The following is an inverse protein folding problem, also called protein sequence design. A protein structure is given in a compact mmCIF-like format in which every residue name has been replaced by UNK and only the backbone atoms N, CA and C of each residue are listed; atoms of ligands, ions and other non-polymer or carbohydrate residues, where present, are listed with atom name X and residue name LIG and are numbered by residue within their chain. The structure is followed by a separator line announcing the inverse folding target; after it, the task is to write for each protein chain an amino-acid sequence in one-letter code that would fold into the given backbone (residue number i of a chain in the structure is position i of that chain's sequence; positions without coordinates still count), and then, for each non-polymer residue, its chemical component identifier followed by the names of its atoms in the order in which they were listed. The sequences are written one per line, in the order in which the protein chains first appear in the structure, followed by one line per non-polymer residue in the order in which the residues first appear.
data_IF_087646869290
#
_entry.id   IF_087646869290
#
_cell.length_a   1.000
_cell.length_b   1.000
_cell.length_c   1.000
_cell.angle_alpha   90.00
_cell.angle_beta   90.00
_cell.angle_gamma   90.00
#
_symmetry.space_group_name_H-M   'P 1'
#
loop_
_entity.id
_entity.type
_entity.pdbx_description
1 polymer ?
#
# COMPACT_ATOMS: atom_id res chain seq x y z
N UNK A 1 24.81 16.83 -9.71
CA UNK A 1 25.35 15.63 -9.52
C UNK A 1 23.79 15.06 -9.70
N UNK A 2 23.26 14.30 -11.16
CA UNK A 2 22.00 14.21 -10.87
C UNK A 2 21.62 13.69 -10.52
N UNK A 3 20.35 13.11 -9.23
CA UNK A 3 20.07 12.42 -8.41
C UNK A 3 19.38 11.12 -9.50
N UNK A 4 19.88 9.95 -9.98
CA UNK A 4 19.99 9.09 -10.65
C UNK A 4 19.31 7.59 -9.81
N UNK A 5 18.17 8.14 -8.63
CA UNK A 5 17.59 7.52 -7.82
C UNK A 5 16.27 8.68 -7.42
N UNK A 6 15.12 8.04 -7.16
CA UNK A 6 14.25 8.38 -6.38
C UNK A 6 14.34 8.40 -4.74
N UNK A 7 15.87 7.57 -4.45
CA UNK A 7 15.83 7.62 -3.03
C UNK A 7 17.09 8.55 -2.93
N UNK A 8 17.58 8.90 -3.92
CA UNK A 8 18.62 10.19 -3.86
C UNK A 8 17.33 11.65 -2.68
N UNK A 9 18.70 11.94 -1.98
CA UNK A 9 18.02 13.05 -1.17
C UNK A 9 18.59 14.39 -1.98
N UNK A 10 17.58 15.22 -2.84
CA UNK A 10 18.11 16.07 -3.16
C UNK A 10 18.84 17.49 -2.95
N UNK A 11 19.70 17.89 -3.59
CA UNK A 11 20.89 18.86 -3.20
C UNK A 11 19.73 20.18 -2.20
N UNK A 12 19.22 20.35 -3.07
CA UNK A 12 18.28 21.97 -2.49
C UNK A 12 17.15 21.61 -1.83
N UNK A 13 17.00 20.39 -1.43
CA UNK A 13 15.59 19.95 -0.10
C UNK A 13 16.42 20.71 0.99
N UNK A 14 14.66 21.79 1.46
CA UNK A 14 15.14 22.19 2.16
C UNK A 14 15.32 21.39 3.62
N UNK A 15 15.68 22.03 4.83
CA UNK A 15 15.76 21.11 6.05
C UNK A 15 14.64 21.11 6.72
N UNK A 16 13.48 21.64 6.68
CA UNK A 16 12.16 21.01 7.36
C UNK A 16 11.99 19.80 6.03
N UNK A 17 12.28 19.77 5.05
CA UNK A 17 11.69 18.49 4.36
C UNK A 17 12.33 17.10 5.04
N UNK A 18 14.02 17.46 4.87
CA UNK A 18 14.90 16.43 5.26
C UNK A 18 14.26 15.96 6.37
N UNK A 19 14.67 16.83 7.43
CA UNK A 19 13.89 16.14 9.01
C UNK A 19 12.05 16.02 8.64
N UNK A 20 11.39 15.95 7.84
CA UNK A 20 10.29 15.54 7.35
C UNK A 20 10.64 13.75 6.81
N UNK A 21 11.47 13.16 6.07
CA UNK A 21 12.00 12.68 5.60
C UNK A 21 13.00 11.65 6.53
N UNK A 22 13.41 12.33 7.34
CA UNK A 22 14.16 11.62 8.33
C UNK A 22 13.63 10.65 9.33
N UNK A 23 12.22 11.97 9.69
CA UNK A 23 11.22 11.08 10.81
C UNK A 23 10.14 9.72 10.20
N UNK A 24 10.42 9.54 8.57
CA UNK A 24 9.60 8.97 7.89
C UNK A 24 10.73 7.71 8.13
N UNK A 25 11.44 7.72 7.21
CA UNK A 25 12.38 6.90 7.47
C UNK A 25 12.49 5.96 8.81
N UNK A 26 12.91 7.03 9.75
CA UNK A 26 12.73 5.80 11.03
C UNK A 26 11.77 5.52 11.47
N UNK A 27 10.26 5.95 11.20
CA UNK A 27 8.88 5.13 12.17
C UNK A 27 8.92 4.40 11.15
N UNK A 28 9.44 3.87 9.65
CA UNK A 28 9.29 2.57 8.40
C UNK A 28 10.46 1.66 9.24
N UNK A 29 11.64 2.27 9.49
CA UNK A 29 12.90 0.91 10.05
C UNK A 29 12.10 0.39 11.31
N UNK A 30 11.45 1.30 12.41
CA UNK A 30 11.01 0.77 13.74
C UNK A 30 10.08 -0.30 13.16
N UNK A 31 8.80 0.04 12.25
CA UNK A 31 7.79 -0.51 11.88
C UNK A 31 8.27 -1.83 11.25
N UNK A 32 9.24 -2.01 10.36
CA UNK A 32 9.55 -3.17 9.76
C UNK A 32 10.17 -4.01 10.99
N UNK A 33 11.59 -3.85 11.50
CA UNK A 33 11.94 -4.52 12.39
C UNK A 33 11.26 -5.01 13.56
N UNK A 34 9.99 -4.39 13.89
CA UNK A 34 8.87 -4.77 14.83
C UNK A 34 7.85 -5.59 14.42
N UNK A 35 7.60 -5.35 12.93
CA UNK A 35 7.18 -6.14 11.91
C UNK A 35 7.64 -8.06 11.45
N UNK A 36 9.07 -7.83 11.91
CA UNK A 36 9.66 -9.26 11.88
C UNK A 36 9.22 -10.03 12.82
N UNK A 37 10.08 -9.17 14.32
CA UNK A 37 9.81 -9.51 15.07
C UNK A 37 8.72 -10.13 15.66
N UNK A 38 7.57 -9.42 15.32
CA UNK A 38 6.46 -9.77 15.67
C UNK A 38 5.66 -11.14 15.30
N UNK A 39 6.21 -11.18 13.86
CA UNK A 39 5.66 -12.41 12.81
C UNK A 39 6.62 -13.63 13.34
N UNK A 40 8.15 -13.07 14.29
CA UNK A 40 8.23 -14.49 14.47
C UNK A 40 8.12 -14.81 16.14
N UNK A 41 7.31 -14.10 16.63
CA UNK A 41 6.92 -14.01 17.97
C UNK A 41 4.88 -14.75 17.58
N UNK A 42 4.78 -14.88 16.59
CA UNK A 42 3.49 -15.78 16.03
C UNK A 42 3.39 -16.92 15.61
N UNK A 43 4.49 -17.51 15.23
CA UNK A 43 5.06 -18.70 15.03
C UNK A 43 4.40 -20.22 16.13
N UNK A 44 4.73 -19.94 17.40
CA UNK A 44 4.51 -20.62 18.31
C UNK A 44 2.20 -20.94 18.08
N UNK A 45 2.06 -19.92 18.09
CA UNK A 45 0.58 -19.71 17.65
C UNK A 45 -0.62 -20.58 16.04
N UNK A 46 0.81 -20.41 15.32
CA UNK A 46 0.69 -20.85 13.53
C UNK A 46 0.63 -22.37 13.98
N UNK A 47 1.86 -22.51 14.54
CA UNK A 47 1.97 -24.20 15.16
C UNK A 47 1.64 -24.90 15.52
N UNK A 48 0.38 -24.67 16.66
CA UNK A 48 -0.51 -24.93 17.61
C UNK A 48 -1.52 -25.82 16.88
N UNK A 49 -1.64 -27.12 16.74
CA UNK A 49 -2.54 -27.86 16.24
C UNK A 49 -2.81 -29.39 17.44
N UNK A 50 -4.51 -29.89 17.27
CA UNK A 50 -4.71 -31.03 17.65
C UNK A 50 -3.67 -32.10 18.21
N UNK A 51 -2.86 -32.20 17.13
CA UNK A 51 -1.86 -33.80 16.83
C UNK A 51 -0.74 -33.78 17.56
N UNK A 52 -0.68 -32.21 18.62
CA UNK A 52 0.87 -32.53 19.35
C UNK A 52 0.46 -33.42 20.53
N UNK A 53 1.51 -34.77 21.02
CA UNK A 53 1.37 -35.10 22.63
C UNK A 53 0.93 -34.24 23.58
N UNK A 54 0.25 -34.52 24.41
CA UNK A 54 -0.49 -33.59 25.77
C UNK A 54 0.76 -32.92 26.88
N UNK A 55 1.77 -33.41 26.52
CA UNK A 55 3.30 -32.60 27.48
C UNK A 55 4.00 -31.42 26.24
N UNK A 56 3.90 -31.60 25.04
CA UNK A 56 4.75 -30.72 23.92
C UNK A 56 3.33 -29.97 24.20
N UNK A 57 1.91 -29.75 24.30
CA UNK A 57 0.60 -28.86 24.07
C UNK A 57 1.36 -28.23 25.52
N UNK A 58 1.49 -28.78 26.09
CA UNK A 58 1.46 -27.31 27.45
C UNK A 58 2.67 -26.07 27.61
N UNK A 59 3.77 -27.00 27.12
CA UNK A 59 4.96 -26.02 26.76
C UNK A 59 4.68 -24.93 25.94
N UNK A 60 3.74 -25.43 24.55
CA UNK A 60 3.66 -24.84 23.16
C UNK A 60 2.79 -23.82 24.12
N UNK A 61 1.49 -23.87 24.44
CA UNK A 61 0.37 -23.14 24.99
C UNK A 61 1.31 -21.86 26.16
N UNK A 62 2.56 -22.22 27.21
CA UNK A 62 3.00 -21.54 27.87
C UNK A 62 3.58 -20.53 27.00
N UNK A 63 4.37 -21.00 25.90
CA UNK A 63 5.06 -20.83 25.02
C UNK A 63 4.51 -19.41 24.29
N UNK A 64 3.14 -19.81 23.60
CA UNK A 64 2.12 -18.78 22.91
C UNK A 64 1.67 -17.56 23.81
N UNK A 65 1.16 -17.99 25.23
CA UNK A 65 1.10 -16.91 26.35
C UNK A 65 2.21 -15.66 26.05
N UNK A 66 3.53 -16.35 26.81
CA UNK A 66 5.06 -15.49 26.65
C UNK A 66 4.89 -14.57 25.14
N UNK A 67 5.33 -15.50 24.24
CA UNK A 67 5.20 -14.65 22.92
C UNK A 67 3.82 -13.57 22.29
N UNK A 68 2.90 -13.54 22.85
CA UNK A 68 1.87 -12.39 23.00
C UNK A 68 2.06 -11.59 23.88
N UNK A 69 2.67 -11.83 24.83
CA UNK A 69 2.63 -10.56 25.62
C UNK A 69 4.19 -9.58 25.07
N UNK A 70 5.50 -10.64 24.11
CA UNK A 70 6.35 -10.01 23.91
C UNK A 70 6.06 -8.87 22.62
N UNK A 71 4.87 -10.10 21.89
CA UNK A 71 4.11 -9.58 20.33
C UNK A 71 3.44 -8.09 20.58
N UNK A 72 2.89 -8.23 21.67
CA UNK A 72 2.20 -6.52 22.24
C UNK A 72 3.16 -5.57 23.00
N UNK A 73 4.08 -6.08 23.19
CA UNK A 73 5.12 -5.19 23.58
C UNK A 73 5.62 -4.36 22.51
N UNK A 74 5.77 -5.29 21.68
CA UNK A 74 6.60 -4.72 20.38
C UNK A 74 6.10 -4.08 19.35
N UNK A 75 4.27 -4.00 19.88
CA UNK A 75 2.90 -3.74 19.30
C UNK A 75 2.84 -2.26 19.33
N UNK A 76 2.99 -2.39 20.74
CA UNK A 76 2.51 -0.36 21.44
C UNK A 76 3.16 0.71 20.56
N UNK A 77 4.90 -0.04 20.42
CA UNK A 77 5.15 1.20 19.52
C UNK A 77 4.88 1.83 18.19
N UNK A 78 4.85 0.76 17.51
CA UNK A 78 3.92 0.71 16.29
C UNK A 78 2.62 1.21 16.14
N UNK A 79 1.85 0.87 16.68
CA UNK A 79 0.09 1.52 17.26
C UNK A 79 0.61 3.05 17.04
N UNK A 80 1.11 3.46 18.08
CA UNK A 80 1.11 4.56 19.20
C UNK A 80 2.22 5.16 18.03
N UNK A 81 3.28 5.12 17.73
CA UNK A 81 3.87 6.19 17.25
C UNK A 81 4.41 6.01 15.33
N UNK A 82 4.28 4.79 14.96
CA UNK A 82 4.72 4.31 13.86
C UNK A 82 3.05 4.62 13.25
N UNK A 83 2.11 4.45 13.36
CA UNK A 83 0.87 4.40 12.70
C UNK A 83 0.48 6.13 13.23
N UNK A 84 1.29 6.96 13.56
CA UNK A 84 0.77 8.30 14.24
C UNK A 84 0.56 9.13 12.61
N UNK A 85 1.29 9.19 11.37
CA UNK A 85 0.83 9.62 10.37
C UNK A 85 -0.74 9.52 9.93
N UNK A 86 -1.36 8.22 10.07
CA UNK A 86 -2.22 7.44 10.01
C UNK A 86 -3.17 7.86 10.65
N UNK A 87 -3.12 8.02 11.76
CA UNK A 87 -4.16 8.95 13.06
C UNK A 87 -4.20 9.93 12.49
N UNK A 88 -3.74 10.97 12.68
CA UNK A 88 -3.40 12.24 12.23
C UNK A 88 -4.60 12.68 11.17
N UNK A 89 -4.28 11.81 9.92
CA UNK A 89 -4.60 11.79 8.74
C UNK A 89 -6.12 11.16 8.59
N UNK A 90 -6.87 9.90 9.83
CA UNK A 90 -8.01 9.72 9.91
C UNK A 90 -8.91 10.68 10.55
N UNK A 91 -8.37 11.29 11.96
CA UNK A 91 -8.70 12.56 12.62
C UNK A 91 -9.42 13.38 11.54
N UNK A 92 -8.36 13.96 10.71
CA UNK A 92 -8.37 15.22 9.89
C UNK A 92 -9.60 15.22 8.84
N UNK A 93 -9.42 13.39 8.40
CA UNK A 93 -10.39 13.23 7.13
C UNK A 93 -12.01 13.42 8.04
N UNK A 94 -12.25 12.83 9.10
CA UNK A 94 -13.76 12.88 9.99
C UNK A 94 -14.18 14.52 10.23
N UNK A 95 -12.54 15.11 10.38
CA UNK A 95 -13.45 16.60 10.94
C UNK A 95 -13.92 17.50 9.75
N UNK A 96 -13.29 17.27 8.57
CA UNK A 96 -13.63 17.30 7.09
C UNK A 96 -14.93 17.09 6.47
N UNK A 97 -15.12 15.59 7.46
CA UNK A 97 -16.82 14.97 6.68
C UNK A 97 -16.00 14.57 5.11
N UNK A 98 -15.07 13.91 4.98
CA UNK A 98 -14.47 13.33 4.17
C UNK A 98 -13.60 12.03 4.36
N UNK A 99 -14.21 11.11 4.61
CA UNK A 99 -13.29 9.67 4.82
C UNK A 99 -12.34 9.28 3.30
N UNK A 100 -11.32 9.72 3.67
CA UNK A 100 -10.12 9.23 3.25
C UNK A 100 -9.27 7.78 3.22
N UNK A 101 -8.75 7.39 2.60
CA UNK A 101 -8.06 5.85 2.42
C UNK A 101 -7.29 5.81 4.18
N UNK A 102 -7.44 6.91 5.34
CA UNK A 102 -7.04 6.80 6.17
C UNK A 102 -7.92 6.54 7.06
N UNK A 103 -9.01 6.71 7.27
CA UNK A 103 -10.25 6.25 7.89
C UNK A 103 -10.54 4.79 8.28
N UNK A 104 -10.51 4.11 6.78
CA UNK A 104 -10.98 2.37 7.44
C UNK A 104 -9.61 1.97 7.25
N UNK A 105 -8.61 2.26 7.39
CA UNK A 105 -7.18 1.73 7.93
C UNK A 105 -7.00 1.97 8.89
N UNK A 106 -7.29 3.16 9.82
CA UNK A 106 -7.07 3.62 11.35
C UNK A 106 -8.06 2.60 12.13
N UNK A 107 -9.50 2.01 11.30
CA UNK A 107 -10.37 1.40 11.88
C UNK A 107 -10.23 0.03 11.65
N UNK A 108 -9.74 -0.44 11.07
CA UNK A 108 -8.68 -1.35 10.66
C UNK A 108 -8.17 -2.17 11.48
N UNK A 109 -6.65 -1.20 11.99
CA UNK A 109 -5.71 -0.97 13.16
C UNK A 109 -6.28 -1.47 14.43
N UNK A 110 -7.28 -0.53 14.75
CA UNK A 110 -7.86 -0.79 16.05
C UNK A 110 -9.19 -1.77 16.33
N UNK A 111 -9.45 -2.23 15.42
CA UNK A 111 -10.29 -3.93 15.70
C UNK A 111 -9.60 -4.85 15.53
N UNK A 112 -7.97 -4.80 14.66
CA UNK A 112 -7.39 -5.69 15.25
C UNK A 112 -6.59 -5.75 16.58
N UNK A 113 -5.90 -4.94 16.86
CA UNK A 113 -5.21 -4.36 17.89
C UNK A 113 -6.15 -4.58 19.34
N UNK A 114 -7.33 -3.76 19.50
CA UNK A 114 -7.85 -4.02 20.83
C UNK A 114 -8.60 -5.36 21.19
N UNK A 115 -9.06 -6.53 20.32
CA UNK A 115 -9.21 -7.79 20.77
C UNK A 115 -7.93 -8.35 20.75
N UNK A 116 -7.00 -8.33 20.20
CA UNK A 116 -5.78 -9.08 20.23
C UNK A 116 -5.21 -8.38 21.56
N UNK A 117 -4.92 -7.44 22.22
CA UNK A 117 -4.88 -6.96 23.50
C UNK A 117 -6.00 -7.51 24.55
N UNK A 118 -7.14 -7.59 24.40
CA UNK A 118 -8.30 -8.84 25.63
C UNK A 118 -8.01 -9.73 25.59
N UNK A 119 -7.62 -10.59 24.31
CA UNK A 119 -6.57 -11.68 23.97
C UNK A 119 -5.62 -12.40 25.11
N UNK A 120 -4.96 -11.16 24.77
CA UNK A 120 -3.69 -11.30 25.17
C UNK A 120 -3.70 -11.69 26.72
N UNK A 121 -4.55 -10.62 27.46
CA UNK A 121 -5.26 -10.64 28.93
C UNK A 121 -5.96 -11.63 29.37
N UNK A 122 -6.76 -11.80 28.47
CA UNK A 122 -7.84 -13.28 29.33
C UNK A 122 -6.76 -14.38 29.10
N UNK A 123 -5.81 -14.05 28.10
CA UNK A 123 -5.23 -15.77 28.30
C UNK A 123 -6.28 -16.20 27.13
N UNK A 124 -6.73 -15.92 26.26
CA UNK A 124 -8.17 -16.46 25.30
C UNK A 124 -8.46 -16.33 23.98
N UNK A 125 -8.59 -16.53 23.23
CA UNK A 125 -8.63 -16.15 22.00
C UNK A 125 -7.51 -16.13 21.44
N UNK A 126 -7.81 -15.92 19.78
CA UNK A 126 -6.99 -15.39 18.84
C UNK A 126 -5.89 -13.93 18.82
N UNK A 127 -5.12 -13.81 18.28
CA UNK A 127 -3.98 -12.56 18.89
C UNK A 127 -3.55 -12.05 17.47
N UNK A 128 -3.53 -11.36 16.91
CA UNK A 128 -3.29 -10.62 15.22
C UNK A 128 -2.36 -9.57 15.35
N UNK A 129 -1.91 -9.44 15.96
CA UNK A 129 -0.42 -8.40 16.44
C UNK A 129 0.09 -8.42 15.23
N UNK A 130 0.70 -9.37 14.46
CA UNK A 130 1.58 -9.41 13.23
C UNK A 130 0.72 -8.90 12.11
N UNK A 131 -0.48 -9.03 11.93
CA UNK A 131 -1.05 -8.52 10.87
C UNK A 131 -1.18 -6.80 11.28
N UNK A 132 -1.44 -6.15 12.49
CA UNK A 132 -1.38 -5.21 12.57
C UNK A 132 0.10 -4.25 12.08
N UNK A 133 1.22 -5.04 12.78
CA UNK A 133 2.71 -4.95 12.20
C UNK A 133 2.61 -4.66 10.86
N UNK A 134 2.42 -5.46 10.14
CA UNK A 134 3.09 -6.23 9.14
C UNK A 134 1.96 -5.08 7.97
N UNK A 135 0.66 -4.45 8.34
CA UNK A 135 -0.29 -3.87 7.66
C UNK A 135 -0.10 -2.19 7.95
N UNK A 136 0.78 -1.60 8.60
CA UNK A 136 1.37 -0.28 9.40
C UNK A 136 3.05 -0.32 8.07
N UNK A 137 3.69 -1.61 8.50
CA UNK A 137 5.11 -1.57 7.58
C UNK A 137 4.84 -1.71 6.41
N UNK A 138 3.87 -2.05 5.79
CA UNK A 138 3.24 -1.95 4.39
C UNK A 138 2.91 -0.17 4.05
N UNK A 139 1.84 -0.02 4.57
CA UNK A 139 1.68 1.70 4.32
C UNK A 139 3.09 2.09 4.10
N UNK A 140 3.53 2.25 5.43
CA UNK A 140 4.31 2.87 5.77
C UNK A 140 5.29 3.04 4.39
N UNK A 141 5.88 2.04 4.05
CA UNK A 141 6.99 1.31 2.74
C UNK A 141 5.96 2.63 1.65
N UNK A 142 5.14 2.25 1.19
CA UNK A 142 4.19 3.02 0.18
C UNK A 142 4.03 4.99 0.18
N UNK A 143 4.12 5.26 1.65
CA UNK A 143 3.86 6.49 2.01
C UNK A 143 5.19 6.88 1.56
N UNK A 144 6.19 6.48 1.84
CA UNK A 144 7.77 6.53 2.02
C UNK A 144 8.53 7.04 1.03
N UNK A 145 7.62 5.91 0.09
CA UNK A 145 7.83 5.72 -1.37
C UNK A 145 7.17 6.92 -1.97
N UNK A 146 6.56 6.97 -1.91
CA UNK A 146 5.80 8.50 -2.19
C UNK A 146 6.35 9.83 -1.90
N UNK A 147 6.67 10.10 -0.92
CA UNK A 147 7.46 10.95 0.15
C UNK A 147 8.59 11.36 -1.11
N UNK A 148 9.50 10.51 -1.21
CA UNK A 148 10.61 10.20 -1.68
C UNK A 148 10.45 10.77 -3.46
N UNK A 149 9.49 10.45 -3.88
CA UNK A 149 9.08 10.64 -5.26
C UNK A 149 8.57 12.09 -4.74
N UNK A 150 7.57 12.54 -4.13
CA UNK A 150 7.68 13.88 -3.89
C UNK A 150 8.64 15.13 -3.88
N UNK A 151 9.27 14.73 -2.65
CA UNK A 151 10.81 15.12 -2.60
C UNK A 151 11.94 15.43 -4.00
N UNK A 152 11.94 14.31 -4.29
CA UNK A 152 12.99 13.98 -5.68
C UNK A 152 12.79 15.33 -6.97
N UNK A 153 11.68 15.64 -6.56
CA UNK A 153 11.13 16.86 -7.64
C UNK A 153 11.99 18.57 -7.36
N UNK A 154 12.80 18.75 -5.97
CA UNK A 154 13.18 19.84 -5.81
C UNK A 154 12.42 20.55 -5.54
N UNK A 155 12.24 22.09 -4.81
CA UNK A 155 11.44 23.15 -5.00
C UNK A 155 11.52 24.07 -6.19
N UNK A 156 12.84 23.93 -6.97
CA UNK A 156 12.80 24.75 -8.32
C UNK A 156 11.84 23.85 -8.88
N UNK A 157 11.66 22.83 -9.85
CA UNK A 157 10.91 22.42 -10.41
C UNK A 157 9.17 22.71 -10.83
N UNK A 158 8.95 22.60 -9.27
CA UNK A 158 7.51 22.88 -9.27
C UNK A 158 6.94 24.04 -9.27
N UNK A 159 8.13 25.07 -10.09
CA UNK A 159 8.23 26.53 -10.82
C UNK A 159 7.55 26.50 -12.07
N UNK A 160 8.06 25.56 -13.12
CA UNK A 160 8.11 25.26 -14.11
C UNK A 160 6.37 24.90 -14.16
N UNK A 161 5.46 25.46 -15.18
CA UNK A 161 4.17 25.06 -15.70
C UNK A 161 3.92 23.50 -16.15
N UNK A 162 4.67 23.43 -16.22
CA UNK A 162 4.26 21.91 -16.58
C UNK A 162 4.05 20.56 -15.68
N UNK A 163 5.28 21.18 -14.74
CA UNK A 163 5.33 20.03 -12.98
C UNK A 163 3.89 20.64 -12.66
N UNK A 164 3.37 21.56 -12.52
CA UNK A 164 2.51 22.10 -11.66
C UNK A 164 1.19 20.90 -12.24
N UNK A 165 1.03 21.36 -13.76
CA UNK A 165 0.11 20.57 -14.59
C UNK A 165 -0.14 19.19 -14.29
N UNK A 166 1.23 18.44 -14.31
CA UNK A 166 1.74 17.05 -13.74
C UNK A 166 0.90 16.84 -12.29
N UNK A 167 1.71 17.61 -11.15
CA UNK A 167 1.29 17.56 -9.78
C UNK A 167 -0.66 17.76 -9.96
N UNK A 168 -1.03 18.95 -10.36
CA UNK A 168 -2.38 19.21 -10.43
C UNK A 168 -3.35 17.66 -11.25
N UNK A 169 -3.27 17.44 -12.24
CA UNK A 169 -3.55 16.03 -12.89
C UNK A 169 -3.02 14.63 -11.86
N UNK A 170 -2.30 14.32 -11.54
CA UNK A 170 -1.58 13.34 -10.35
C UNK A 170 -2.74 13.50 -9.55
N UNK A 171 -3.04 14.98 -8.68
CA UNK A 171 -3.83 15.07 -7.83
C UNK A 171 -5.50 14.37 -7.98
N UNK A 172 -6.35 14.88 -9.18
CA UNK A 172 -7.37 14.96 -9.74
C UNK A 172 -7.60 13.14 -10.03
N UNK A 173 -6.44 12.96 -10.45
CA UNK A 173 -6.80 11.12 -11.27
C UNK A 173 -6.58 10.46 -9.69
N UNK A 174 -5.43 10.46 -9.20
CA UNK A 174 -5.14 9.92 -7.62
C UNK A 174 -6.63 10.07 -6.50
N UNK A 175 -7.35 11.29 -6.47
CA UNK A 175 -8.63 11.19 -5.70
C UNK A 175 -9.52 10.56 -6.27
N UNK A 176 -9.52 10.03 -7.52
CA UNK A 176 -10.72 9.57 -7.95
C UNK A 176 -10.36 8.27 -8.08
N UNK A 177 -8.84 7.61 -8.09
CA UNK A 177 -8.71 6.50 -8.07
C UNK A 177 -8.54 6.07 -6.67
N UNK A 178 -8.06 6.91 -5.21
CA UNK A 178 -8.45 6.72 -3.50
C UNK A 178 -10.27 6.65 -3.56
N UNK A 179 -11.11 7.00 -3.85
CA UNK A 179 -12.75 7.10 -4.22
C UNK A 179 -13.16 5.42 -4.44
N UNK A 180 -12.64 5.02 -5.45
CA UNK A 180 -12.72 3.81 -6.47
C UNK A 180 -12.31 2.47 -5.31
N UNK A 181 -11.09 2.93 -4.99
CA UNK A 181 -10.30 2.11 -4.10
C UNK A 181 -11.08 1.40 -2.55
N UNK A 182 -11.52 2.88 -2.10
CA UNK A 182 -12.14 3.00 -1.21
C UNK A 182 -13.47 1.82 -1.05
N UNK A 183 -14.57 2.46 -2.03
CA UNK A 183 -15.56 1.47 -2.62
C UNK A 183 -15.26 0.55 -2.86
N UNK A 184 -14.42 -0.35 -3.39
CA UNK A 184 -13.93 -1.43 -3.71
C UNK A 184 -13.78 -1.97 -2.12
N UNK A 185 -12.85 -1.76 -1.53
CA UNK A 185 -12.61 -2.39 -0.11
C UNK A 185 -13.80 -2.76 0.39
N UNK A 186 -14.88 -1.34 0.78
CA UNK A 186 -15.69 -1.69 1.82
C UNK A 186 -16.54 -2.90 0.75
N UNK A 187 -16.67 -2.63 -0.13
CA UNK A 187 -17.68 -4.11 -0.92
C UNK A 187 -16.57 -5.76 -0.85
N UNK A 188 -15.64 -5.92 -0.86
CA UNK A 188 -14.66 -6.73 -0.63
C UNK A 188 -15.08 -6.94 0.55
N UNK A 189 -14.51 -6.60 1.90
CA UNK A 189 -14.81 -6.91 3.35
C UNK A 189 -16.32 -7.67 3.72
N UNK A 190 -17.55 -6.43 2.71
CA UNK A 190 -18.92 -7.09 2.94
C UNK A 190 -18.91 -8.27 2.34
N UNK A 191 -18.39 -8.64 1.23
CA UNK A 191 -18.48 -10.00 0.80
C UNK A 191 -18.06 -10.84 1.76
N UNK A 192 -16.86 -10.99 2.06
CA UNK A 192 -15.95 -11.59 3.02
C UNK A 192 -16.82 -12.10 3.96
N UNK A 193 -17.22 -11.35 4.91
CA UNK A 193 -17.91 -11.83 6.05
C UNK A 193 -18.92 -12.19 5.67
N UNK A 194 -20.20 -11.65 4.10
CA UNK A 194 -21.24 -12.56 3.41
C UNK A 194 -20.97 -13.72 3.20
N UNK A 195 -19.48 -14.27 2.79
CA UNK A 195 -19.04 -15.60 2.35
C UNK A 195 -18.51 -16.37 3.33
N UNK A 196 -18.06 -15.99 4.52
CA UNK A 196 -17.90 -16.42 5.96
C UNK A 196 -19.32 -16.76 6.31
N UNK A 197 -20.25 -16.14 6.70
CA UNK A 197 -21.24 -16.87 7.25
C UNK A 197 -22.11 -17.22 6.39
N UNK A 198 -21.99 -17.50 4.86
CA UNK A 198 -22.13 -18.67 4.12
C UNK A 198 -21.89 -20.12 4.25
N UNK A 199 -20.51 -19.93 4.48
CA UNK A 199 -20.07 -20.92 4.47
C UNK A 199 -19.96 -21.77 5.95
N UNK A 200 -20.43 -21.33 7.01
CA UNK A 200 -20.60 -21.52 8.13
C UNK A 200 -22.19 -22.99 7.46
N UNK A 201 -23.02 -22.14 7.04
CA UNK A 201 -23.97 -23.44 6.75
C UNK A 201 -23.75 -24.24 5.41
N UNK A 202 -22.86 -24.38 4.69
CA UNK A 202 -22.65 -25.25 3.64
C UNK A 202 -21.77 -26.17 4.40
N UNK A 203 -20.01 -25.65 4.48
CA UNK A 203 -19.07 -26.91 5.15
C UNK A 203 -17.81 -25.68 6.11
N UNK A 204 -18.49 -25.91 7.67
CA UNK A 204 -17.80 -24.71 8.41
C UNK A 204 -15.83 -24.64 8.09
N UNK A 205 -15.29 -26.32 7.46
CA UNK A 205 -13.75 -26.16 7.48
C UNK A 205 -13.66 -25.26 6.61
N UNK A 206 -14.47 -24.84 5.28
CA UNK A 206 -14.20 -23.87 4.45
C UNK A 206 -13.99 -22.57 4.79
N UNK A 207 -15.42 -22.34 5.91
CA UNK A 207 -15.98 -21.00 6.29
C UNK A 207 -14.57 -19.74 6.94
N UNK A 208 -13.54 -20.04 6.97
CA UNK A 208 -12.28 -19.57 7.91
C UNK A 208 -11.17 -19.21 6.58
N UNK A 209 -10.96 -20.49 5.95
CA UNK A 209 -10.17 -19.92 4.89
C UNK A 209 -10.91 -18.63 3.61
N UNK A 210 -11.75 -19.34 3.40
CA UNK A 210 -12.69 -18.47 2.34
C UNK A 210 -12.57 -17.18 2.77
N UNK A 211 -13.16 -16.87 4.18
CA UNK A 211 -13.30 -15.23 4.34
C UNK A 211 -12.06 -14.55 4.91
N UNK A 212 -10.85 -15.53 4.88
CA UNK A 212 -9.11 -15.09 5.26
C UNK A 212 -9.03 -14.82 4.01
N UNK A 213 -9.20 -15.06 2.53
CA UNK A 213 -8.92 -14.98 1.72
C UNK A 213 -8.98 -14.14 0.71
N UNK A 214 -10.62 -13.60 1.27
CA UNK A 214 -11.17 -12.26 0.43
C UNK A 214 -11.18 -11.60 1.30
N UNK A 215 -10.28 -11.19 2.74
CA UNK A 215 -9.75 -10.49 3.49
C UNK A 215 -8.78 -9.72 3.30
N UNK A 216 -7.54 -10.71 2.71
CA UNK A 216 -6.15 -10.91 2.32
C UNK A 216 -6.49 -9.87 1.05
N UNK A 217 -7.54 -10.14 -0.34
CA UNK A 217 -7.46 -9.67 -0.79
C UNK A 217 -7.85 -8.55 -0.96
N UNK A 218 -8.99 -7.62 -0.04
CA UNK A 218 -9.13 -6.11 -0.03
C UNK A 218 -8.05 -5.76 0.03
N UNK A 219 -6.54 -5.59 0.25
CA UNK A 219 -6.07 -4.87 0.23
C UNK A 219 -5.82 -4.32 -0.97
N UNK A 220 -6.10 -2.76 -1.07
CA UNK A 220 -5.94 -1.97 -2.15
C UNK A 220 -4.71 -1.67 -3.23
N UNK A 221 -3.94 -2.38 -2.56
CA UNK A 221 -2.31 -1.39 -2.68
C UNK A 221 -2.11 -1.54 -4.25
N UNK A 222 -1.88 -2.07 -4.83
CA UNK A 222 -1.74 -2.12 -6.28
C UNK A 222 -2.72 -0.78 -6.82
N UNK A 223 -4.03 -0.77 -6.37
CA UNK A 223 -5.02 0.60 -6.48
C UNK A 223 -4.54 1.58 -6.22
N UNK A 224 -4.13 1.81 -4.98
CA UNK A 224 -3.75 3.12 -4.60
C UNK A 224 -2.92 3.79 -5.15
N UNK A 225 -1.36 2.22 -4.98
CA UNK A 225 -0.17 2.82 -5.76
C UNK A 225 -0.18 3.28 -7.57
N UNK A 226 -1.34 3.23 -8.21
CA UNK A 226 -1.22 2.73 -9.16
C UNK A 226 -1.24 4.60 -9.88
N UNK A 227 -1.95 5.46 -9.60
CA UNK A 227 -1.50 7.02 -9.83
C UNK A 227 -0.30 7.43 -9.47
N UNK A 228 0.62 7.82 -8.22
CA UNK A 228 1.58 7.75 -7.65
C UNK A 228 3.08 7.33 -8.32
N UNK A 229 2.49 6.44 -8.43
CA UNK A 229 3.81 5.22 -9.07
C UNK A 229 4.03 5.88 -10.95
N UNK A 230 2.87 6.07 -11.36
CA UNK A 230 2.47 6.54 -12.54
C UNK A 230 3.18 8.11 -12.59
N UNK A 231 2.98 8.60 -11.89
CA UNK A 231 3.43 10.10 -11.88
C UNK A 231 4.88 10.49 -11.32
N UNK A 232 5.43 9.85 -10.43
CA UNK A 232 6.77 9.36 -9.82
C UNK A 232 7.38 9.49 -10.91
N UNK A 233 7.12 8.16 -11.92
CA UNK A 233 8.08 8.00 -13.11
C UNK A 233 7.48 8.86 -14.14
N UNK A 234 6.83 9.64 -14.49
CA UNK A 234 6.34 10.90 -15.26
C UNK A 234 7.53 11.76 -14.97
N UNK A 235 7.47 11.95 -14.07
CA UNK A 235 7.85 13.51 -12.71
C UNK A 235 9.90 13.02 -13.59
N UNK A 236 10.21 12.03 -13.28
CA UNK A 236 11.35 11.36 -13.53
C UNK A 236 12.03 11.52 -14.40
N UNK A 237 10.98 11.20 -15.74
CA UNK A 237 11.34 11.10 -16.97
C UNK A 237 11.60 12.51 -17.47
N UNK A 238 10.71 13.93 -16.98
CA UNK A 238 10.27 15.12 -16.69
C UNK A 238 12.04 15.78 -16.72
N UNK A 239 12.38 15.45 -15.08
CA UNK A 239 13.53 15.85 -14.83
C UNK A 239 14.20 15.56 -15.36
N UNK A 240 14.54 14.11 -16.17
CA UNK A 240 16.09 13.75 -17.40
C UNK A 240 15.72 14.68 -18.30
N UNK A 241 14.97 15.46 -18.49
CA UNK A 241 15.04 16.31 -20.01
C UNK A 241 14.41 17.47 -19.51
N UNK A 242 15.07 18.57 -19.08
CA UNK A 242 14.90 19.91 -18.67
C UNK A 242 14.43 20.70 -19.81
N UNK A 243 15.11 20.72 -21.33
CA UNK A 243 14.68 20.99 -22.29
C UNK A 243 13.09 20.61 -23.11
N UNK A 244 12.73 19.79 -22.52
CA UNK A 244 10.84 19.68 -22.95
C UNK A 244 10.18 21.06 -23.44
N UNK A 245 9.52 20.30 -24.78
CA UNK A 245 9.09 21.70 -25.19
C UNK A 245 7.18 20.67 -24.26
N UNK A 246 5.93 22.02 -24.41
CA UNK A 246 4.94 22.06 -23.95
C UNK A 246 4.36 21.01 -24.41
N UNK A 247 4.46 20.89 -25.75
CA UNK A 247 3.37 19.65 -26.32
C UNK A 247 4.53 17.98 -26.01
N UNK A 248 5.57 17.96 -25.97
CA UNK A 248 6.36 16.59 -25.61
C UNK A 248 6.14 16.32 -23.58
N UNK A 249 5.90 17.84 -22.38
CA UNK A 249 5.21 17.42 -21.41
C UNK A 249 3.63 17.28 -21.39
N UNK A 250 2.76 17.52 -22.46
CA UNK A 250 1.27 17.26 -22.36
C UNK A 250 1.33 15.91 -23.33
N UNK A 251 2.22 14.88 -23.74
CA UNK A 251 2.40 14.23 -24.43
C UNK A 251 3.08 13.18 -23.22
N UNK A 252 3.90 13.44 -22.16
CA UNK A 252 4.51 12.81 -21.04
C UNK A 252 2.81 12.41 -20.12
N UNK A 253 2.26 13.65 -19.77
CA UNK A 253 1.07 13.55 -18.94
C UNK A 253 0.03 12.22 -19.32
N UNK A 254 -0.05 12.68 -21.01
CA UNK A 254 -1.17 11.67 -21.43
C UNK A 254 -1.15 10.33 -21.39
N UNK A 255 0.01 10.07 -21.56
CA UNK A 255 1.13 8.39 -21.33
C UNK A 255 1.26 8.22 -19.44
N UNK A 256 0.98 9.11 -18.64
CA UNK A 256 1.10 9.11 -17.10
C UNK A 256 0.28 8.52 -17.04
N UNK A 257 -1.11 9.43 -17.38
CA UNK A 257 -2.49 9.40 -17.17
C UNK A 257 -3.31 8.18 -18.00
N UNK A 258 -2.66 7.50 -18.93
CA UNK A 258 -3.06 6.09 -19.48
C UNK A 258 -2.63 5.16 -19.18
N UNK A 259 -0.63 5.45 -17.92
CA UNK A 259 -0.25 4.34 -17.55
C UNK A 259 -0.97 3.87 -16.33
N UNK A 260 -1.23 5.42 -15.45
CA UNK A 260 -2.49 4.99 -14.29
C UNK A 260 -3.58 4.48 -14.16
N UNK A 261 -4.03 4.69 -15.21
CA UNK A 261 -5.48 4.27 -16.04
C UNK A 261 -5.12 2.62 -15.93
N UNK A 262 -4.56 1.73 -16.32
CA UNK A 262 -4.11 0.60 -17.12
C UNK A 262 -3.56 0.22 -16.14
N UNK A 263 -2.97 0.52 -14.59
CA UNK A 263 -2.41 -0.14 -13.68
C UNK A 263 -4.01 -0.12 -12.67
N UNK A 264 -4.70 0.57 -12.63
CA UNK A 264 -5.74 0.83 -11.69
C UNK A 264 -7.24 0.10 -12.27
N UNK A 265 -7.16 -0.33 -13.42
CA UNK A 265 -8.26 -0.93 -13.85
C UNK A 265 -7.65 -2.12 -14.15
N UNK A 266 -6.12 -2.54 -14.21
CA UNK A 266 -5.92 -3.82 -14.29
C UNK A 266 -5.89 -4.85 -13.26
N UNK A 267 -5.37 -3.71 -12.12
CA UNK A 267 -5.42 -4.40 -10.86
C UNK A 267 -7.44 -4.57 -10.15
N UNK A 268 -7.87 -3.61 -10.74
CA UNK A 268 -8.99 -4.31 -10.28
C UNK A 268 -10.09 -4.96 -11.10
N UNK A 269 -9.56 -5.34 -12.28
CA UNK A 269 -9.87 -6.20 -12.76
C UNK A 269 -9.60 -7.49 -12.64
N UNK A 270 -8.01 -7.90 -12.15
CA UNK A 270 -7.34 -8.73 -11.29
C UNK A 270 -8.15 -9.53 -10.57
N UNK A 271 -8.54 -8.59 -9.30
CA UNK A 271 -9.57 -8.71 -7.94
C UNK A 271 -11.12 -9.18 -8.62
N UNK A 272 -11.67 -8.88 -9.74
CA UNK A 272 -13.13 -9.23 -9.78
C UNK A 272 -12.76 -10.65 -10.66
N UNK A 273 -11.76 -10.87 -11.00
CA UNK A 273 -11.73 -12.48 -11.64
C UNK A 273 -10.86 -13.32 -10.63
N UNK A 274 -10.24 -12.96 -8.97
CA UNK A 274 -9.99 -14.04 -8.06
C UNK A 274 -10.90 -14.04 -6.61
N UNK A 275 -11.76 -13.01 -6.91
CA UNK A 275 -12.99 -12.91 -5.95
C UNK A 275 -13.66 -14.40 -6.19
N UNK A 276 -14.21 -14.36 -7.37
CA UNK A 276 -14.85 -15.81 -7.36
C UNK A 276 -14.58 -16.67 -7.40
N UNK A 277 -13.48 -17.11 -7.47
CA UNK A 277 -12.54 -18.15 -7.55
C UNK A 277 -12.27 -18.45 -6.01
N UNK A 278 -11.80 -17.47 -5.28
CA UNK A 278 -11.85 -17.16 -3.98
C UNK A 278 -13.00 -17.50 -2.91
N UNK A 279 -14.24 -17.39 -3.48
CA UNK A 279 -15.54 -17.39 -2.77
C UNK A 279 -15.71 -18.99 -3.00
N UNK A 280 -15.05 -19.36 -4.28
CA UNK A 280 -15.78 -20.96 -4.41
C UNK A 280 -15.13 -22.11 -3.33
N UNK A 281 -14.00 -21.45 -2.91
CA UNK A 281 -12.96 -22.41 -1.94
C UNK A 281 -11.48 -22.73 -2.45
N UNK A 282 -11.31 -22.16 -4.39
CA UNK A 282 -10.49 -22.38 -4.33
C UNK A 282 -8.95 -21.51 -4.63
N UNK A 283 -8.86 -20.32 -3.96
CA UNK A 283 -7.85 -19.96 -3.46
C UNK A 283 -7.94 -19.70 -2.10
N UNK A 284 -6.55 -20.26 -1.48
CA UNK A 284 -5.83 -20.48 0.04
C UNK A 284 -5.34 -19.10 0.52
N UNK A 285 -5.45 -18.75 1.41
CA UNK A 285 -4.82 -16.95 1.89
C UNK A 285 -3.14 -17.09 1.27
N UNK A 286 -2.37 -18.32 1.26
CA UNK A 286 -0.67 -17.62 0.81
C UNK A 286 -1.19 -17.58 -0.06
N UNK A 287 -1.90 -18.38 -1.52
CA UNK A 287 -1.98 -18.26 -2.74
C UNK A 287 -2.30 -16.52 -2.87
N UNK A 288 -3.83 -15.89 -2.26
CA UNK A 288 -4.21 -14.48 -2.03
C UNK A 288 -2.77 -13.90 -2.37
N UNK A 289 -1.95 -13.89 -0.83
CA UNK A 289 -1.15 -12.96 -1.07
C UNK A 289 0.21 -13.11 -1.67
N UNK A 290 0.33 -13.75 -2.47
CA UNK A 290 1.05 -14.18 -3.80
C UNK A 290 0.80 -13.08 -4.76
N UNK A 291 -0.49 -13.87 -5.15
CA UNK A 291 -1.44 -12.36 -6.12
C UNK A 291 -1.54 -11.34 -5.72
N UNK A 292 -1.63 -10.94 -4.83
CA UNK A 292 -1.47 -9.26 -4.41
C UNK A 292 0.06 -8.67 -4.60
N UNK A 293 1.18 -9.41 -4.33
CA UNK A 293 2.44 -9.13 -4.63
C UNK A 293 2.95 -8.73 -6.04
N UNK A 294 2.43 -9.76 -6.40
CA UNK A 294 2.37 -9.78 -7.96
C UNK A 294 1.80 -8.78 -8.79
N UNK A 295 0.48 -8.58 -8.74
CA UNK A 295 -0.11 -7.11 -8.65
C UNK A 295 0.38 -5.71 -8.60
N UNK A 296 1.31 -5.75 -6.97
CA UNK A 296 2.12 -4.31 -7.17
C UNK A 296 3.13 -4.04 -7.89
N UNK A 297 3.75 -5.53 -8.01
CA UNK A 297 4.80 -5.43 -8.84
C UNK A 297 4.33 -4.79 -10.17
N UNK A 298 3.77 -5.99 -10.50
CA UNK A 298 2.91 -5.33 -12.40
C UNK A 298 2.83 -4.17 -12.36
N UNK A 299 2.07 -3.33 -10.99
CA UNK A 299 1.68 -1.68 -11.38
C UNK A 299 3.45 -1.19 -11.22
N UNK A 300 4.47 -1.11 -10.92
CA UNK A 300 5.30 -0.75 -10.83
C UNK A 300 6.07 -0.75 -11.72
N UNK A 301 5.92 -2.14 -12.47
CA UNK A 301 6.94 -2.30 -13.21
C UNK A 301 6.17 -1.61 -14.67
N UNK A 302 4.88 -1.72 -14.68
CA UNK A 302 4.26 -1.16 -15.64
C UNK A 302 4.71 0.79 -15.79
N UNK A 303 4.55 1.17 -14.90
CA UNK A 303 4.79 2.51 -14.47
C UNK A 303 6.28 2.84 -14.96
N UNK A 304 6.88 1.60 -14.29
CA UNK A 304 8.51 2.00 -14.85
C UNK A 304 8.43 2.72 -16.42
N UNK A 305 7.77 1.61 -17.38
CA UNK A 305 7.94 2.08 -18.68
C UNK A 305 7.67 3.10 -19.47
N UNK A 306 7.06 4.13 -18.71
CA UNK A 306 7.45 5.31 -18.82
C UNK A 306 9.25 6.16 -18.83
N UNK A 307 9.81 5.46 -18.01
CA UNK A 307 11.26 5.88 -17.77
C UNK A 307 11.90 5.59 -19.20
N UNK A 308 11.68 4.12 -19.46
CA UNK A 308 12.43 3.66 -21.14
C UNK A 308 11.19 3.95 -21.66
N UNK A 309 10.06 4.38 -22.38
CA UNK A 309 9.67 4.62 -23.68
C UNK A 309 9.60 6.03 -23.73
N UNK A 310 10.25 6.07 -25.31
CA UNK A 310 10.70 8.17 -25.91
C UNK A 310 8.86 8.02 -26.66
N UNK A 311 8.68 9.42 -25.33
CA UNK A 311 7.44 10.03 -25.50
C UNK A 311 8.04 11.18 -26.55
N UNK A 312 8.56 11.08 -27.23
CA UNK A 312 9.34 11.79 -28.10
C UNK A 312 8.45 11.99 -29.86
N UNK A 313 7.71 11.02 -29.61
CA UNK A 313 6.81 11.11 -30.96
C UNK A 313 5.52 12.18 -30.70
N UNK A 314 5.81 13.46 -30.51
CA UNK A 314 5.09 14.55 -31.41
C UNK A 314 5.52 14.63 -32.98
N UNK A 315 4.79 13.91 -33.83
CA UNK A 315 5.58 14.57 -35.17
C UNK A 315 5.96 16.14 -35.01
N UNK A 316 7.01 15.94 -35.47
CA UNK A 316 7.64 17.61 -35.54
C UNK A 316 7.19 17.82 -36.89
N UNK A 317 6.48 18.64 -36.47
CA UNK A 317 5.77 19.63 -37.55
C UNK A 317 7.16 19.73 -38.36
N UNK A 318 7.34 19.40 -39.32
CA UNK A 318 8.10 19.69 -40.62
C UNK A 318 8.56 21.60 -40.51
N UNK A 319 9.81 21.63 -40.04
CA UNK A 319 10.76 22.91 -40.29
C UNK A 319 10.64 23.27 -42.15
N UNK A 320 9.34 24.09 -41.69
CA UNK A 320 9.57 24.42 -43.74
C UNK A 320 10.93 25.26 -43.52
N UNK A 321 11.56 24.27 -44.84
CA UNK A 321 12.84 25.29 -45.10
C UNK A 321 12.16 26.26 -45.89
N UNK A 322 13.22 27.56 -45.71
CA UNK A 322 12.89 28.86 -46.69
C UNK A 322 13.82 28.03 -48.41
N UNK A 323 12.55 28.56 -49.25
CA UNK A 323 12.92 28.00 -50.52
C UNK A 323 13.90 29.00 -50.98
N UNK A 324 15.43 28.61 -51.89
CA UNK A 324 16.01 29.75 -52.59
C UNK A 324 15.72 30.77 -53.18
#
# INVERSE_FOLDING_TARGET
MRPTSILAVPADLPGADRQVRCHALVRLGVAWLAMMQVMMFAWPGYVRNDGIPADALATLDWAIVLMNWAALLMTVPVVLYCAWPIWRGAASGLRRGRAGMDAPVALGIVAAFVPSVHATWTGRGEVYFDSVTMFVAFLLTARYLELCARQACGASALATPLVRRLHQAGGELGAAADRLATRFVFVQVALALAAGAAWTQIDAAHAVPVMVALLVMSCPCAMSMAVPSAMACAHSALLARPEATAAQGDALLAAAARVARQNLYGSLAWHLLMTPLALAGWVAPWLAAITMLLSSLAVAGNAWRLLRHRWDAAPAAAVAQPAP
#
